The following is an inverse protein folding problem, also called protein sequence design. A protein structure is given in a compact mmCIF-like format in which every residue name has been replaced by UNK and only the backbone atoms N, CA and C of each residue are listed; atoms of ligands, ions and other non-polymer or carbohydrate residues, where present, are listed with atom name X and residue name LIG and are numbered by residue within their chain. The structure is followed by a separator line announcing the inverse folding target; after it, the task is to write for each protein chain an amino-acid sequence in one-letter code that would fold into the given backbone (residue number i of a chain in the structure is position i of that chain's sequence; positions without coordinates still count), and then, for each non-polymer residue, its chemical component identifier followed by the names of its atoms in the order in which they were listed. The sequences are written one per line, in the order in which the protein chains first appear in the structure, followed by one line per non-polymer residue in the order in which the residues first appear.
data_IF_461470810637
#
_entry.id   IF_461470810637
#
_cell.length_a   1.000
_cell.length_b   1.000
_cell.length_c   1.000
_cell.angle_alpha   90.00
_cell.angle_beta   90.00
_cell.angle_gamma   90.00
#
_symmetry.space_group_name_H-M   'P 1'
#
loop_
_entity.id
_entity.type
_entity.pdbx_description
1 polymer ?
#
# COMPACT_ATOMS: atom_id res chain seq x y z
N UNK A 1 5.26 -2.46 4.25
CA UNK A 1 5.35 -0.82 4.70
C UNK A 1 4.38 -0.07 5.04
N UNK A 2 3.21 -0.52 4.10
CA UNK A 2 1.50 0.06 4.22
C UNK A 2 1.54 -0.21 5.91
N UNK A 3 1.77 -1.34 6.60
CA UNK A 3 1.07 -2.30 7.53
C UNK A 3 1.91 -1.07 8.75
N UNK A 4 3.31 -0.78 8.52
CA UNK A 4 3.96 0.28 9.27
C UNK A 4 3.10 1.95 9.24
N UNK A 5 3.17 2.31 8.65
CA UNK A 5 1.91 3.43 8.20
C UNK A 5 0.72 3.32 8.72
N UNK A 6 -0.04 2.27 8.60
CA UNK A 6 -1.33 2.10 9.25
C UNK A 6 -1.19 1.85 10.67
N UNK A 7 0.01 1.17 11.48
CA UNK A 7 0.00 1.08 12.39
C UNK A 7 0.45 1.79 13.49
N UNK A 8 0.67 3.05 12.77
CA UNK A 8 1.07 4.81 13.09
C UNK A 8 0.12 5.51 13.67
N UNK A 9 -1.52 5.25 12.98
CA UNK A 9 -2.34 5.89 13.11
C UNK A 9 -2.32 6.92 14.42
N UNK A 10 -2.67 8.17 14.17
CA UNK A 10 -3.28 8.78 15.62
C UNK A 10 -4.89 8.71 15.33
N UNK A 11 -5.77 8.13 16.20
CA UNK A 11 -6.79 7.88 16.55
C UNK A 11 -7.46 8.23 17.59
N UNK A 12 -8.94 8.83 17.09
CA UNK A 12 -9.95 9.94 17.94
C UNK A 12 -11.17 9.84 17.71
N UNK A 13 -12.12 9.84 18.46
CA UNK A 13 -13.72 9.98 17.95
C UNK A 13 -13.63 11.39 17.15
N UNK A 14 -13.38 12.19 17.08
CA UNK A 14 -13.02 13.66 16.81
C UNK A 14 -12.42 13.95 15.46
N UNK A 15 -11.43 12.99 15.13
CA UNK A 15 -10.37 12.73 13.73
C UNK A 15 -11.58 12.04 12.61
N UNK A 16 -11.73 12.85 11.45
CA UNK A 16 -11.90 11.99 10.06
C UNK A 16 -10.77 10.93 9.74
N UNK A 17 -10.83 9.91 8.78
CA UNK A 17 -9.99 9.27 8.51
C UNK A 17 -8.93 9.94 7.51
N UNK A 18 -8.91 10.97 7.19
CA UNK A 18 -7.91 11.49 6.38
C UNK A 18 -7.09 12.35 7.14
N UNK A 19 -7.60 12.80 8.28
CA UNK A 19 -7.10 13.80 9.72
C UNK A 19 -6.32 12.75 10.29
N UNK A 20 -6.68 11.07 10.27
CA UNK A 20 -5.86 10.08 11.15
C UNK A 20 -4.84 9.89 10.47
N UNK A 21 -5.32 9.85 9.35
CA UNK A 21 -4.26 9.24 8.22
C UNK A 21 -2.83 10.05 7.97
N UNK A 22 -3.05 11.61 7.96
CA UNK A 22 -2.14 12.70 7.87
C UNK A 22 -1.26 13.03 9.15
N UNK A 23 -2.22 12.17 10.42
CA UNK A 23 -1.10 12.64 11.88
C UNK A 23 -0.88 11.17 11.98
N UNK A 24 -0.67 10.10 10.98
CA UNK A 24 0.21 9.12 11.46
C UNK A 24 1.42 9.34 11.57
N UNK A 25 2.01 8.78 12.88
CA UNK A 25 3.64 9.04 13.68
C UNK A 25 4.48 8.46 12.75
N UNK A 26 4.51 7.56 11.87
CA UNK A 26 5.09 7.19 10.93
C UNK A 26 4.34 7.44 8.96
N UNK A 27 4.74 8.34 9.05
CA UNK A 27 3.63 9.20 7.46
C UNK A 27 4.47 8.16 6.27
N UNK A 28 3.31 7.69 5.41
CA UNK A 28 3.71 7.43 4.41
C UNK A 28 5.03 7.75 3.29
N UNK A 29 4.86 9.13 3.17
CA UNK A 29 5.97 9.72 2.47
C UNK A 29 7.10 9.65 3.37
N UNK A 30 7.74 8.95 4.20
CA UNK A 30 8.99 8.52 4.65
C UNK A 30 8.94 7.56 4.19
N UNK A 31 8.18 6.04 3.96
CA UNK A 31 8.27 4.82 3.74
C UNK A 31 8.06 4.66 2.34
N UNK A 32 7.30 5.46 1.35
CA UNK A 32 7.35 5.76 -0.44
C UNK A 32 8.69 5.39 -0.94
N UNK A 33 10.28 6.26 -0.25
CA UNK A 33 11.42 5.78 -1.22
C UNK A 33 11.93 4.23 -0.67
N UNK A 34 11.75 3.44 0.39
CA UNK A 34 11.96 2.28 0.56
C UNK A 34 10.51 1.66 -0.22
N UNK A 35 9.34 1.57 -0.73
CA UNK A 35 8.39 1.35 -1.09
C UNK A 35 9.04 0.88 -3.01
N UNK A 36 9.39 2.14 -3.30
CA UNK A 36 9.80 2.39 -4.18
C UNK A 36 11.13 1.75 -4.84
N UNK A 37 12.45 1.50 -3.95
CA UNK A 37 13.82 1.04 -4.29
C UNK A 37 13.67 -0.29 -3.97
N UNK A 38 12.46 -0.86 -3.51
CA UNK A 38 12.48 -2.27 -3.29
C UNK A 38 11.47 -2.75 -4.53
N UNK A 39 10.57 -1.95 -5.07
CA UNK A 39 10.11 -2.73 -6.67
C UNK A 39 11.07 -2.06 -7.52
N UNK A 40 11.86 -1.12 -7.44
CA UNK A 40 12.75 -1.14 -8.77
C UNK A 40 13.80 -1.99 -8.52
N UNK A 41 14.75 -2.38 -7.33
CA UNK A 41 15.11 -3.72 -7.42
C UNK A 41 14.71 -4.88 -7.81
N UNK A 42 13.35 -5.26 -7.32
CA UNK A 42 12.43 -6.27 -8.16
C UNK A 42 12.64 -6.56 -9.67
N UNK A 43 12.27 -5.15 -10.33
CA UNK A 43 12.39 -5.43 -11.51
C UNK A 43 13.66 -5.20 -12.44
N UNK A 44 14.48 -4.62 -11.80
CA UNK A 44 16.30 -5.07 -12.37
C UNK A 44 16.28 -5.91 -12.14
N UNK A 45 16.06 -6.87 -11.13
CA UNK A 45 16.64 -8.52 -11.10
C UNK A 45 15.90 -9.24 -11.29
N UNK A 46 14.41 -8.87 -11.78
CA UNK A 46 13.81 -10.09 -12.72
C UNK A 46 13.10 -9.57 -13.44
N UNK A 47 13.72 -8.59 -14.65
CA UNK A 47 12.77 -7.84 -15.86
C UNK A 47 11.61 -8.21 -16.49
N UNK A 48 11.61 -10.15 -16.93
CA UNK A 48 10.57 -10.54 -17.56
C UNK A 48 9.08 -10.66 -17.00
N UNK A 49 9.18 -10.29 -15.70
CA UNK A 49 7.96 -10.47 -14.99
C UNK A 49 7.17 -9.42 -15.51
N UNK A 50 8.12 -7.95 -16.39
CA UNK A 50 6.90 -6.76 -16.82
C UNK A 50 6.70 -7.23 -18.27
N UNK A 51 7.62 -8.35 -18.83
CA UNK A 51 6.33 -9.43 -19.95
C UNK A 51 5.46 -9.84 -19.63
N UNK A 52 5.25 -10.90 -18.83
CA UNK A 52 4.74 -11.72 -18.56
C UNK A 52 3.14 -11.07 -18.12
N UNK A 53 3.93 -10.43 -16.96
CA UNK A 53 2.49 -9.89 -16.15
C UNK A 53 2.68 -8.24 -16.51
N UNK A 54 2.19 -7.23 -17.89
CA UNK A 54 2.17 -5.77 -17.62
C UNK A 54 1.41 -5.16 -16.50
N UNK A 55 0.16 -5.99 -16.10
CA UNK A 55 -0.30 -5.62 -14.88
C UNK A 55 0.75 -5.68 -13.75
N UNK A 56 1.44 -6.30 -13.53
CA UNK A 56 2.59 -6.13 -12.14
C UNK A 56 1.86 -5.83 -11.41
N UNK A 57 2.24 -4.05 -11.11
CA UNK A 57 2.18 -3.41 -10.02
C UNK A 57 0.75 -3.04 -9.47
N UNK A 58 -0.27 -3.22 -10.50
CA UNK A 58 -1.26 -2.73 -10.04
C UNK A 58 -2.07 -4.37 -9.33
N UNK A 59 -1.13 -5.53 -9.55
CA UNK A 59 -1.76 -7.12 -8.76
C UNK A 59 -1.07 -6.80 -7.51
N UNK A 60 0.81 -6.00 -7.70
CA UNK A 60 0.95 -5.67 -5.94
C UNK A 60 0.24 -4.59 -5.07
N UNK A 61 -0.50 -3.97 -5.91
CA UNK A 61 -1.21 -2.86 -5.09
C UNK A 61 -2.89 -3.59 -4.61
N UNK A 62 -3.37 -4.11 -5.60
CA UNK A 62 -4.56 -5.67 -4.77
C UNK A 62 -4.43 -6.35 -3.73
N UNK A 63 -2.99 -6.91 -3.97
CA UNK A 63 -2.58 -7.95 -3.04
C UNK A 63 -2.27 -7.30 -1.66
N UNK A 64 -1.24 -6.01 -1.47
CA UNK A 64 -1.54 -5.53 -0.50
C UNK A 64 -2.81 -5.51 0.41
N UNK A 65 -3.54 -4.46 -0.23
CA UNK A 65 -4.83 -4.34 -0.22
C UNK A 65 -5.76 -5.75 0.55
N UNK A 66 -5.68 -6.67 -0.26
CA UNK A 66 -6.10 -8.30 -0.02
C UNK A 66 -5.60 -8.46 1.79
N UNK A 67 -4.06 -8.83 1.41
CA UNK A 67 -2.97 -8.59 2.59
C UNK A 67 -3.27 -7.95 4.26
N UNK A 68 -3.89 -6.69 3.61
CA UNK A 68 -4.41 -5.52 4.91
C UNK A 68 -6.26 -6.87 5.20
N UNK A 69 -6.85 -6.73 4.55
CA UNK A 69 -8.05 -7.65 5.05
C UNK A 69 -8.24 -8.84 5.69
N UNK A 70 -7.04 -9.33 5.12
CA UNK A 70 -6.46 -10.81 5.76
C UNK A 70 -6.23 -10.37 7.38
N UNK A 71 -5.08 -9.10 7.80
CA UNK A 71 -4.57 -8.95 8.93
C UNK A 71 -5.69 -8.80 9.86
N UNK A 72 -6.73 -7.95 9.11
CA UNK A 72 -7.86 -7.26 10.04
C UNK A 72 -8.68 -8.05 10.17
N UNK A 73 -8.82 -9.27 9.51
CA UNK A 73 -9.75 -10.41 9.92
C UNK A 73 -9.01 -11.69 11.52
N UNK A 74 -7.88 -11.59 11.20
CA UNK A 74 -6.87 -12.29 12.01
C UNK A 74 -7.16 -10.96 13.63
N UNK A 75 -6.99 -9.51 13.14
CA UNK A 75 -7.67 -8.86 14.65
C UNK A 75 -8.56 -9.00 15.19
N UNK A 76 -9.90 -9.07 14.27
CA UNK A 76 -11.24 -9.18 14.99
C UNK A 76 -11.22 -10.31 15.27
N UNK A 77 -11.02 -11.90 15.09
CA UNK A 77 -11.19 -13.27 15.78
C UNK A 77 -10.07 -13.47 16.83
N UNK A 78 -9.26 -13.14 16.83
CA UNK A 78 -8.00 -13.50 17.78
C UNK A 78 -8.04 -11.67 18.74
N UNK A 79 -7.82 -10.77 18.70
CA UNK A 79 -8.09 -9.48 19.72
C UNK A 79 -9.20 -8.95 19.92
N UNK A 80 -10.64 -9.91 19.52
CA UNK A 80 -11.86 -9.60 20.04
C UNK A 80 -12.10 -7.86 19.52
N UNK A 81 -10.96 -6.89 18.89
CA UNK A 81 -11.04 -5.36 18.74
C UNK A 81 -11.67 -5.19 16.98
N UNK A 82 -12.03 -4.40 17.48
CA UNK A 82 -12.53 -3.49 15.66
C UNK A 82 -12.79 -2.27 16.18
N UNK A 83 -12.15 -1.13 16.22
CA UNK A 83 -12.33 0.80 16.59
C UNK A 83 -11.83 0.99 15.51
N UNK A 84 -12.15 2.41 15.02
CA UNK A 84 -12.08 3.49 14.13
C UNK A 84 -10.71 3.15 13.56
N UNK A 85 -9.58 2.43 14.14
CA UNK A 85 -7.84 2.31 13.44
C UNK A 85 -8.47 1.33 12.02
N UNK A 86 -9.24 0.09 12.99
CA UNK A 86 -9.56 -0.89 12.15
C UNK A 86 -10.80 -0.24 10.74
N UNK A 87 -11.38 0.49 11.42
CA UNK A 87 -12.59 0.80 10.30
C UNK A 87 -11.39 1.92 9.02
N UNK A 88 -10.59 2.48 9.81
CA UNK A 88 -9.64 2.99 8.77
C UNK A 88 -8.70 2.05 7.73
N UNK A 89 -7.75 1.34 8.22
CA UNK A 89 -7.43 0.47 7.78
C UNK A 89 -7.97 -0.11 6.65
N UNK A 90 -9.48 -0.76 6.76
CA UNK A 90 -10.33 -1.28 6.22
C UNK A 90 -10.48 -0.52 5.36
N UNK A 91 -10.62 0.82 5.38
CA UNK A 91 -11.30 1.32 4.05
C UNK A 91 -10.02 1.88 3.24
N UNK A 92 -8.55 2.07 3.72
CA UNK A 92 -7.60 1.95 2.96
C UNK A 92 -7.54 0.40 1.90
N UNK A 93 -7.48 -0.78 2.71
CA UNK A 93 -7.31 -1.79 2.16
C UNK A 93 -8.28 -2.07 0.88
N UNK A 94 -9.88 -1.64 1.37
CA UNK A 94 -10.62 -1.94 0.62
C UNK A 94 -10.00 -1.19 -1.01
N UNK A 95 -9.45 0.43 -0.92
CA UNK A 95 -9.42 1.06 -1.88
C UNK A 95 -8.34 0.26 -2.97
N UNK A 96 -6.95 0.07 -2.18
CA UNK A 96 -6.18 -0.94 -2.74
C UNK A 96 -6.60 -1.82 -3.82
N UNK A 97 -7.04 -2.24 -2.91
CA UNK A 97 -7.74 -4.10 -3.71
C UNK A 97 -8.96 -3.59 -4.99
N UNK A 98 -9.54 -2.66 -5.07
CA UNK A 98 -10.48 -2.19 -5.48
C UNK A 98 -10.59 -1.51 -6.76
N UNK A 99 -9.45 -0.64 -6.17
CA UNK A 99 -9.16 0.98 -7.22
C UNK A 99 -7.34 0.88 -7.23
N UNK A 100 -6.61 -0.25 -7.32
CA UNK A 100 -5.19 -0.14 -7.32
C UNK A 100 -4.65 0.80 -8.29
N UNK A 101 -5.20 1.31 -9.34
CA UNK A 101 -4.71 2.40 -10.27
C UNK A 101 -4.64 3.97 -9.83
N UNK A 102 -5.74 3.99 -9.19
CA UNK A 102 -5.51 5.15 -8.23
C UNK A 102 -4.96 5.46 -7.01
N UNK A 103 -4.73 3.78 -6.06
CA UNK A 103 -3.95 4.08 -4.87
C UNK A 103 -2.66 4.09 -5.32
N UNK A 104 -1.69 3.76 -6.68
CA UNK A 104 -0.64 3.73 -6.92
C UNK A 104 -0.18 4.90 -6.24
N UNK A 105 -0.43 6.40 -7.18
CA UNK A 105 0.26 7.53 -6.60
C UNK A 105 0.80 7.93 -5.27
N UNK A 106 -0.48 6.80 -4.33
CA UNK A 106 -0.60 7.56 -2.74
C UNK A 106 0.82 6.53 -2.04
N UNK A 107 0.76 4.98 -2.74
CA UNK A 107 1.35 3.93 -2.35
C UNK A 107 2.88 4.00 -2.71
N UNK A 108 3.29 4.70 -4.06
CA UNK A 108 4.50 4.69 -4.59
C UNK A 108 4.98 6.37 -4.42
N UNK A 109 4.09 7.01 -4.29
CA UNK A 109 4.50 8.63 -4.24
C UNK A 109 5.25 9.01 -5.69
N UNK A 110 6.32 9.72 -5.80
CA UNK A 110 6.83 10.71 -6.90
C UNK A 110 7.42 9.75 -7.57
N UNK A 111 7.70 8.44 -7.24
CA UNK A 111 8.15 7.63 -8.15
C UNK A 111 7.34 6.38 -8.80
N UNK A 112 5.86 6.50 -8.98
CA UNK A 112 5.21 6.02 -9.77
C UNK A 112 5.69 6.64 -11.05
N UNK A 113 6.02 7.72 -11.62
CA UNK A 113 5.63 7.83 -12.97
C UNK A 113 7.27 7.01 -13.40
N UNK A 114 8.32 6.89 -12.30
CA UNK A 114 9.45 6.36 -13.19
C UNK A 114 9.31 4.39 -13.08
N UNK A 115 8.49 4.06 -12.28
CA UNK A 115 8.26 2.47 -12.13
C UNK A 115 7.27 2.25 -13.32
N UNK A 116 6.33 3.02 -14.00
CA UNK A 116 5.45 2.56 -15.09
C UNK A 116 6.21 2.89 -16.18
N UNK A 117 6.88 3.55 -15.98
CA UNK A 117 8.17 3.88 -17.87
C UNK A 117 8.98 2.94 -17.73
N UNK A 118 9.77 1.93 -16.85
CA UNK A 118 10.33 0.88 -16.79
C UNK A 118 9.94 -0.02 -17.72
N UNK A 119 10.42 -0.48 -18.64
CA UNK A 119 10.45 -1.62 -19.87
C UNK A 119 11.35 -2.89 -19.22
N UNK A 120 11.29 -4.04 -19.88
CA UNK A 120 11.83 -5.38 -19.90
C UNK A 120 13.20 -4.26 -20.97
N UNK A 121 14.07 -4.63 -20.22
CA UNK A 121 15.57 -4.80 -21.16
C UNK A 121 15.17 -5.98 -21.96
N UNK A 122 15.62 -5.37 -23.56
CA UNK A 122 15.66 -6.27 -24.53
C UNK A 122 16.91 -7.00 -24.08
N UNK A 123 17.25 -7.77 -23.92
CA UNK A 123 18.63 -8.89 -23.96
C UNK A 123 18.20 -9.67 -25.05
#
# INVERSE_FOLDING_TARGET
YVQIWLSSLVISKSLSIEESLGLAMTPLEQLQPSIAALTKGYFETFPEILEYRPDFLRTVVQFTGFGLIQRIRAMIEYQKSFGNAGIAMLQVAKTLLCRPEKSMPTIFGPAIAELIQLRPSAV
#
